data_IF_659461879518
#
_entry.id   IF_659461879518
#
_cell.length_a   1.000
_cell.length_b   1.000
_cell.length_c   1.000
_cell.angle_alpha   90.00
_cell.angle_beta   90.00
_cell.angle_gamma   90.00
#
_symmetry.space_group_name_H-M   'P 1'
#
loop_
_entity.id
_entity.type
_entity.pdbx_description
1 polymer ?
#
# COMPACT_ATOMS: atom_id res chain seq x y z
N UNK A 1 9.17 2.09 25.05
CA UNK A 1 8.66 1.54 24.00
C UNK A 1 6.98 2.60 24.30
N UNK A 2 7.01 3.06 23.70
CA UNK A 2 5.37 4.23 23.74
C UNK A 2 4.43 2.63 23.92
N UNK A 3 3.59 2.93 24.32
CA UNK A 3 2.14 2.17 23.68
C UNK A 3 1.16 2.52 22.89
N UNK A 4 1.37 1.94 21.56
CA UNK A 4 0.60 2.66 20.90
C UNK A 4 -1.06 2.26 21.25
N UNK A 5 -1.35 3.50 20.91
CA UNK A 5 -3.02 3.78 21.17
C UNK A 5 -3.79 3.38 20.11
N UNK A 6 -3.26 2.72 19.42
CA UNK A 6 -4.03 2.37 18.10
C UNK A 6 -4.04 0.79 18.11
N UNK A 7 -5.13 -0.07 18.01
CA UNK A 7 -4.96 -1.28 17.70
C UNK A 7 -5.29 -1.52 16.66
N UNK A 8 -5.62 -3.01 15.49
CA UNK A 8 -5.64 -3.23 14.06
C UNK A 8 -6.59 -4.02 14.33
N UNK A 9 -7.62 -4.39 13.35
CA UNK A 9 -8.03 -5.44 12.88
C UNK A 9 -8.09 -5.80 11.39
N UNK A 10 -7.70 -7.25 11.11
CA UNK A 10 -8.08 -7.03 8.99
C UNK A 10 -9.58 -7.83 8.50
N UNK A 11 -10.20 -6.72 7.78
CA UNK A 11 -11.86 -7.36 7.84
C UNK A 11 -12.06 -7.58 6.02
N UNK A 12 -12.65 -8.81 5.91
CA UNK A 12 -13.19 -8.69 4.82
C UNK A 12 -13.88 -7.57 3.90
N UNK A 13 -14.02 -7.04 2.70
CA UNK A 13 -14.33 -5.83 2.59
C UNK A 13 -16.25 -5.97 2.58
N UNK A 14 -16.31 -7.45 2.44
CA UNK A 14 -17.54 -7.56 2.15
C UNK A 14 -18.47 -8.11 3.55
N UNK A 15 -17.72 -8.01 4.82
CA UNK A 15 -17.61 -7.98 6.16
C UNK A 15 -17.90 -6.30 6.90
N UNK A 16 -17.04 -5.55 5.61
CA UNK A 16 -17.56 -4.64 6.68
C UNK A 16 -18.86 -3.81 6.71
N UNK A 17 -19.46 -3.08 7.63
CA UNK A 17 -20.63 -2.39 8.00
C UNK A 17 -20.89 -1.46 7.44
N UNK A 18 -21.72 -0.78 7.34
CA UNK A 18 -21.71 0.72 6.72
C UNK A 18 -21.60 1.75 7.29
N UNK A 19 -21.29 1.91 9.37
CA UNK A 19 -20.57 2.48 10.10
C UNK A 19 -19.19 2.51 9.79
N UNK A 20 -18.57 1.77 9.41
CA UNK A 20 -17.34 1.64 8.90
C UNK A 20 -16.83 2.22 7.68
N UNK A 21 -17.69 1.92 6.68
CA UNK A 21 -17.59 2.94 5.48
C UNK A 21 -17.96 4.39 5.24
N UNK A 22 -18.60 4.15 6.20
CA UNK A 22 -18.85 5.99 6.24
C UNK A 22 -17.95 6.53 7.06
N UNK A 23 -17.24 5.91 8.34
CA UNK A 23 -15.82 6.05 9.00
C UNK A 23 -14.80 6.46 8.27
N UNK A 24 -14.60 4.90 7.14
CA UNK A 24 -13.33 5.36 6.41
C UNK A 24 -13.56 6.25 4.94
N UNK A 25 -14.42 6.79 4.53
CA UNK A 25 -15.14 7.67 3.89
C UNK A 25 -14.78 9.04 4.14
N UNK A 26 -15.13 8.95 5.60
CA UNK A 26 -15.25 10.72 6.37
C UNK A 26 -13.37 11.00 6.53
N UNK A 27 -12.72 10.09 6.90
CA UNK A 27 -11.36 9.97 6.75
C UNK A 27 -10.74 9.98 5.30
N UNK A 28 -10.94 9.33 4.40
CA UNK A 28 -11.04 9.40 3.03
C UNK A 28 -10.75 11.21 3.03
N UNK A 29 -12.12 11.75 3.07
CA UNK A 29 -12.65 13.48 2.79
C UNK A 29 -11.78 14.38 3.52
N UNK A 30 -11.36 13.74 4.50
CA UNK A 30 -10.12 14.80 5.45
C UNK A 30 -8.86 15.34 4.76
N UNK A 31 -8.65 14.47 3.78
CA UNK A 31 -7.05 14.11 3.54
C UNK A 31 -7.10 14.54 2.06
N UNK A 32 -8.35 14.05 0.93
CA UNK A 32 -8.18 14.27 -0.42
C UNK A 32 -9.53 15.53 -0.75
N UNK A 33 -9.11 15.68 -1.84
CA UNK A 33 -9.91 17.06 -2.24
C UNK A 33 -10.58 16.47 -3.45
N UNK A 34 -11.59 16.75 -3.95
CA UNK A 34 -12.48 15.84 -5.04
C UNK A 34 -12.71 14.63 -5.34
N UNK A 35 -12.58 14.22 -4.22
CA UNK A 35 -13.39 12.53 -3.76
C UNK A 35 -14.78 12.36 -3.58
N UNK A 36 -15.55 11.45 -4.13
CA UNK A 36 -17.00 11.05 -4.44
C UNK A 36 -16.92 9.64 -3.43
N UNK A 37 -18.44 9.62 -3.16
CA UNK A 37 -18.58 8.14 -2.50
C UNK A 37 -18.68 7.46 -3.60
N UNK A 38 -19.78 7.32 -4.33
CA UNK A 38 -19.48 6.15 -5.48
C UNK A 38 -18.52 6.00 -5.99
N UNK A 39 -17.08 6.43 -6.71
CA UNK A 39 -16.07 6.74 -6.69
C UNK A 39 -15.14 5.37 -5.31
N UNK A 40 -14.96 5.65 -4.46
CA UNK A 40 -14.57 5.40 -3.39
C UNK A 40 -15.50 4.09 -2.68
N UNK A 41 -16.53 3.83 -3.26
CA UNK A 41 -17.31 2.29 -2.50
C UNK A 41 -16.83 1.67 -4.01
N UNK A 42 -17.19 1.88 -5.10
CA UNK A 42 -16.10 1.04 -6.12
C UNK A 42 -15.08 0.60 -6.41
N UNK A 43 -14.29 1.54 -5.32
CA UNK A 43 -12.78 0.91 -5.45
C UNK A 43 -12.46 0.06 -4.14
N UNK A 44 -13.15 0.28 -3.10
CA UNK A 44 -13.09 -0.36 -2.03
C UNK A 44 -13.92 -2.08 -2.72
N UNK A 45 -14.92 -2.01 -2.94
CA UNK A 45 -15.30 -3.00 -3.27
C UNK A 45 -14.76 -4.23 -4.37
N UNK A 46 -13.80 -3.66 -5.04
CA UNK A 46 -12.63 -4.29 -5.70
C UNK A 46 -11.62 -5.00 -4.79
N UNK A 47 -11.68 -4.79 -3.76
CA UNK A 47 -9.94 -4.83 -2.57
C UNK A 47 -11.07 -6.30 -1.68
N UNK A 48 -9.94 -6.80 -1.14
CA UNK A 48 -10.34 -8.46 -0.54
C UNK A 48 -10.50 -8.02 0.89
N UNK A 49 -9.52 -6.90 1.21
CA UNK A 49 -10.00 -6.95 3.12
C UNK A 49 -9.27 -5.42 2.85
N UNK A 50 -9.22 -4.72 4.10
CA UNK A 50 -9.41 -3.38 4.59
C UNK A 50 -8.23 -3.71 6.08
N UNK A 51 -7.37 -3.48 6.74
CA UNK A 51 -6.87 -3.20 7.59
C UNK A 51 -7.28 -1.84 8.49
N UNK A 52 -8.04 -1.92 9.03
CA UNK A 52 -7.94 -0.63 10.07
C UNK A 52 -7.65 -0.76 11.06
N UNK A 53 -7.70 0.77 11.85
CA UNK A 53 -6.76 0.98 12.67
C UNK A 53 -7.67 1.74 14.04
N UNK A 54 -8.03 0.90 15.12
CA UNK A 54 -9.02 1.78 16.29
C UNK A 54 -8.24 2.37 17.41
N UNK A 55 -8.57 3.33 17.75
CA UNK A 55 -8.40 3.78 18.95
C UNK A 55 -8.79 2.81 19.92
N UNK A 56 -7.83 2.52 21.38
CA UNK A 56 -7.94 1.65 22.10
C UNK A 56 -8.54 2.28 23.31
N UNK A 57 -9.05 2.87 23.15
CA UNK A 57 -9.89 4.01 24.12
C UNK A 57 -11.30 4.21 24.06
N UNK A 58 -11.61 4.61 22.85
CA UNK A 58 -13.18 5.03 22.29
C UNK A 58 -13.63 4.09 21.05
N UNK A 59 -12.68 3.25 20.52
CA UNK A 59 -12.78 2.27 19.26
C UNK A 59 -13.36 2.72 18.12
N UNK A 60 -13.21 4.12 18.54
CA UNK A 60 -13.13 4.90 16.86
C UNK A 60 -12.49 4.60 15.90
N UNK A 61 -12.28 4.95 14.69
CA UNK A 61 -11.53 4.20 13.32
C UNK A 61 -10.52 5.83 13.41
N UNK A 62 -9.34 5.29 13.35
CA UNK A 62 -8.78 6.62 13.24
C UNK A 62 -7.71 6.35 11.92
N UNK A 63 -8.20 5.13 10.85
CA UNK A 63 -7.19 4.93 9.98
C UNK A 63 -7.59 3.66 9.53
N UNK A 64 -7.18 3.21 8.08
CA UNK A 64 -7.42 2.29 7.52
C UNK A 64 -6.06 2.03 6.41
N UNK A 65 -5.92 0.47 6.03
CA UNK A 65 -5.42 0.56 4.76
C UNK A 65 -6.23 -0.60 3.59
N UNK A 66 -6.53 -0.29 2.61
CA UNK A 66 -7.16 -1.31 1.42
C UNK A 66 -6.06 -2.20 0.81
N UNK A 67 -6.44 -3.76 0.90
CA UNK A 67 -5.42 -4.80 0.21
C UNK A 67 -6.14 -5.44 -0.66
N UNK A 68 -5.38 -5.92 -2.08
CA UNK A 68 -5.88 -6.67 -3.37
C UNK A 68 -5.08 -7.77 -2.99
N UNK A 69 -4.83 -8.89 -2.76
CA UNK A 69 -4.37 -9.93 -3.23
C UNK A 69 -4.70 -10.22 -5.18
N UNK A 70 -3.57 -10.07 -5.65
CA UNK A 70 -3.38 -10.79 -7.02
C UNK A 70 -2.40 -11.61 -7.38
N UNK A 71 -3.01 -12.57 -8.33
CA UNK A 71 -2.16 -13.67 -8.82
C UNK A 71 -2.57 -12.99 -10.02
N UNK A 72 -1.04 -13.60 -11.21
CA UNK A 72 -0.49 -13.29 -12.56
C UNK A 72 0.74 -14.20 -12.76
N UNK A 73 1.07 -14.30 -13.77
CA UNK A 73 1.94 -14.72 -14.82
C UNK A 73 2.96 -14.00 -15.46
N UNK A 74 4.35 -14.03 -15.00
CA UNK A 74 5.43 -13.33 -16.20
C UNK A 74 6.51 -13.93 -16.92
N UNK A 75 6.66 -14.08 -18.62
CA UNK A 75 7.43 -15.16 -18.31
C UNK A 75 7.45 -16.62 -18.29
N UNK A 76 6.18 -16.83 -18.24
CA UNK A 76 5.17 -17.74 -17.70
C UNK A 76 5.87 -18.31 -16.23
N UNK A 77 5.60 -17.61 -15.12
CA UNK A 77 6.19 -17.62 -14.40
C UNK A 77 4.85 -17.77 -12.93
N UNK A 78 4.46 -18.13 -12.29
CA UNK A 78 3.43 -18.03 -11.39
C UNK A 78 4.06 -16.71 -10.24
N UNK A 79 3.24 -15.22 -10.40
CA UNK A 79 3.37 -14.67 -9.26
C UNK A 79 2.59 -14.29 -8.64
N UNK A 80 2.41 -13.38 -7.00
CA UNK A 80 1.54 -12.71 -6.45
C UNK A 80 1.75 -11.63 -6.16
N UNK A 81 0.91 -10.72 -6.14
CA UNK A 81 1.05 -9.38 -5.47
C UNK A 81 0.28 -9.15 -4.72
N UNK A 82 0.15 -8.19 -3.62
CA UNK A 82 0.00 -7.31 -2.79
C UNK A 82 -0.48 -6.13 -3.43
N UNK A 83 -1.62 -5.28 -3.66
CA UNK A 83 -1.57 -4.26 -4.02
C UNK A 83 -2.61 -3.34 -2.56
N UNK A 84 -1.71 -2.58 -2.55
CA UNK A 84 -2.10 -1.44 -1.45
C UNK A 84 -2.59 -0.22 -2.03
N UNK A 85 -3.61 -0.53 -1.53
CA UNK A 85 -5.25 1.01 -2.32
C UNK A 85 -4.91 2.53 -1.35
N UNK A 86 -5.86 2.42 -0.89
CA UNK A 86 -6.14 3.94 0.25
C UNK A 86 -5.78 3.50 1.57
N UNK A 87 -4.54 4.19 2.31
CA UNK A 87 -3.84 4.24 3.13
C UNK A 87 -3.83 5.65 3.86
N UNK A 88 -4.27 5.73 5.40
CA UNK A 88 -5.26 7.00 5.58
C UNK A 88 -4.61 6.85 6.81
N UNK A 89 -4.25 7.67 7.65
CA UNK A 89 -4.18 7.58 9.40
C UNK A 89 -4.68 9.11 9.70
N UNK A 90 -5.21 9.28 10.43
CA UNK A 90 -5.69 10.32 11.29
C UNK A 90 -4.59 11.57 11.42
N UNK A 91 -4.63 12.53 11.06
CA UNK A 91 -3.46 13.22 12.00
C UNK A 91 -2.70 13.38 13.35
N UNK A 92 -3.65 13.42 13.96
CA UNK A 92 -3.21 13.05 15.51
C UNK A 92 -2.47 12.02 15.45
N UNK A 93 -2.71 11.04 14.72
CA UNK A 93 -1.93 9.72 15.40
C UNK A 93 -0.88 9.43 13.91
N UNK A 94 0.00 10.00 13.43
CA UNK A 94 1.10 10.39 12.86
C UNK A 94 2.15 9.52 13.56
N UNK A 95 3.30 8.95 12.83
CA UNK A 95 4.24 8.69 13.50
C UNK A 95 3.98 7.71 14.43
N UNK A 96 2.56 6.73 14.45
CA UNK A 96 2.07 5.34 15.05
C UNK A 96 2.66 4.48 14.31
N UNK A 97 3.41 3.25 15.01
CA UNK A 97 3.73 2.29 13.97
C UNK A 97 2.81 0.72 13.69
N UNK A 98 1.23 0.57 14.44
CA UNK A 98 0.46 0.23 14.50
C UNK A 98 0.10 -0.61 12.89
N UNK A 99 -0.10 0.48 11.71
CA UNK A 99 -0.79 0.30 10.23
C UNK A 99 0.77 -0.82 9.97
N UNK A 100 1.99 -0.53 10.29
CA UNK A 100 2.84 -1.27 9.31
C UNK A 100 2.77 -2.57 10.20
N UNK A 101 3.24 -2.46 11.37
CA UNK A 101 2.83 -3.90 12.02
C UNK A 101 2.09 -4.92 11.56
N UNK A 102 0.58 -4.22 11.54
CA UNK A 102 -0.50 -5.29 11.01
C UNK A 102 -0.10 -5.55 9.32
N UNK A 103 -0.26 -4.66 8.88
CA UNK A 103 0.57 -4.97 7.72
C UNK A 103 1.50 -5.87 7.20
N UNK A 104 3.01 -5.89 7.94
CA UNK A 104 3.80 -6.91 8.21
C UNK A 104 3.35 -8.32 8.36
N UNK A 105 2.13 -8.21 9.46
CA UNK A 105 1.54 -9.50 9.83
C UNK A 105 0.91 -10.11 8.69
N UNK A 106 0.11 -9.24 7.94
CA UNK A 106 -1.02 -9.82 6.71
C UNK A 106 -0.01 -10.48 5.78
N UNK A 107 1.37 -9.74 5.68
CA UNK A 107 1.75 -10.37 4.22
C UNK A 107 2.76 -11.48 4.32
N UNK A 108 3.09 -11.39 5.96
CA UNK A 108 3.94 -12.69 6.66
C UNK A 108 2.77 -13.82 6.73
N UNK A 109 1.82 -13.72 6.95
CA UNK A 109 0.46 -14.84 6.46
C UNK A 109 0.40 -15.42 4.92
N UNK A 110 0.27 -14.34 4.06
CA UNK A 110 0.15 -14.67 2.81
C UNK A 110 1.19 -15.54 2.28
N UNK A 111 2.27 -14.87 2.44
CA UNK A 111 3.73 -15.64 2.15
C UNK A 111 4.14 -16.98 3.01
N UNK A 112 3.40 -17.21 3.89
CA UNK A 112 3.45 -18.28 4.49
C UNK A 112 2.70 -19.33 3.47
N UNK A 113 1.43 -19.47 2.88
CA UNK A 113 0.36 -19.89 2.34
C UNK A 113 1.22 -20.42 1.04
N UNK A 114 1.54 -19.68 0.53
CA UNK A 114 2.90 -20.28 -0.42
C UNK A 114 3.74 -19.85 -0.71
N UNK A 115 4.68 -20.95 -0.04
CA UNK A 115 6.02 -20.13 0.00
C UNK A 115 6.72 -20.00 -1.35
N UNK A 116 6.99 -20.95 -2.06
CA UNK A 116 7.37 -21.09 -3.31
C UNK A 116 6.83 -20.09 -4.49
N UNK A 117 6.23 -19.24 -4.62
CA UNK A 117 5.21 -18.44 -5.16
C UNK A 117 6.11 -16.76 -4.63
N UNK A 118 6.71 -16.02 -5.65
CA UNK A 118 7.13 -14.67 -5.33
C UNK A 118 6.15 -14.14 -4.91
N UNK A 119 5.95 -13.30 -3.84
CA UNK A 119 4.96 -12.12 -3.42
C UNK A 119 5.98 -10.78 -3.43
N UNK A 120 4.94 -10.21 -4.55
CA UNK A 120 5.35 -8.64 -4.41
C UNK A 120 4.77 -7.45 -3.81
N UNK A 121 5.00 -6.60 -3.10
CA UNK A 121 4.46 -5.19 -2.93
C UNK A 121 3.92 -4.30 -4.75
N UNK A 122 2.94 -4.00 -4.98
CA UNK A 122 2.48 -3.45 -5.90
C UNK A 122 1.69 -2.26 -4.93
N UNK A 123 2.45 -1.24 -5.24
CA UNK A 123 2.22 0.55 -4.82
C UNK A 123 2.12 1.25 -5.83
N UNK A 124 1.14 2.15 -5.56
CA UNK A 124 1.20 3.53 -6.48
C UNK A 124 1.10 4.63 -5.34
N UNK A 125 1.98 5.58 -5.82
CA UNK A 125 2.36 6.80 -5.10
C UNK A 125 1.56 8.05 -5.65
N UNK A 126 0.74 8.28 -4.44
CA UNK A 126 0.10 10.05 -4.97
C UNK A 126 0.97 11.00 -4.47
N UNK A 127 1.79 10.59 -3.27
CA UNK A 127 2.77 11.62 -2.74
C UNK A 127 4.01 10.99 -1.91
N UNK A 128 4.90 11.87 -1.76
CA UNK A 128 6.49 11.46 -1.72
C UNK A 128 6.35 10.41 0.19
N UNK A 129 5.32 10.79 0.98
CA UNK A 129 4.47 9.93 2.09
C UNK A 129 4.75 8.61 2.18
N UNK A 130 4.24 8.03 0.63
CA UNK A 130 3.54 6.83 0.63
C UNK A 130 4.90 5.89 -0.21
N UNK A 131 5.33 6.85 -1.17
CA UNK A 131 6.91 6.47 -1.76
C UNK A 131 8.01 5.99 -0.47
N UNK A 132 8.14 6.89 0.72
CA UNK A 132 8.96 6.22 1.65
C UNK A 132 9.12 5.23 2.51
N UNK A 133 7.13 4.86 2.35
CA UNK A 133 7.39 3.22 2.89
C UNK A 133 8.43 2.30 2.08
N UNK A 134 8.76 2.27 0.85
CA UNK A 134 9.47 1.67 0.22
C UNK A 134 10.49 1.22 0.82
N UNK A 135 11.55 2.40 0.56
CA UNK A 135 12.88 2.78 1.50
C UNK A 135 13.23 2.24 3.00
N UNK A 136 11.77 2.67 3.98
CA UNK A 136 11.55 2.42 5.39
C UNK A 136 11.70 0.82 5.09
N UNK A 137 11.24 0.24 4.73
CA UNK A 137 10.11 -1.12 4.64
C UNK A 137 11.49 -2.32 3.61
N UNK A 138 12.23 -1.79 2.50
CA UNK A 138 12.90 -2.65 1.64
C UNK A 138 14.24 -2.13 1.48
N UNK A 139 14.97 -3.25 1.00
CA UNK A 139 16.34 -3.15 0.83
C UNK A 139 16.39 -2.74 -1.07
N UNK A 140 15.74 -3.22 -1.18
CA UNK A 140 15.37 -3.65 -2.87
C UNK A 140 14.19 -2.77 -3.29
N UNK A 141 13.52 -1.91 -4.30
CA UNK A 141 12.45 -1.24 -4.11
C UNK A 141 12.67 -0.53 -5.86
N UNK A 142 11.51 -0.69 -6.46
CA UNK A 142 11.22 0.20 -7.47
C UNK A 142 10.49 0.87 -8.18
N UNK A 143 10.49 1.81 -9.19
CA UNK A 143 11.72 2.32 -9.28
C UNK A 143 12.68 3.19 -7.61
N UNK A 144 14.19 3.11 -8.15
CA UNK A 144 14.80 4.15 -6.98
C UNK A 144 15.81 5.19 -7.79
N UNK A 145 15.94 5.99 -6.85
CA UNK A 145 17.48 7.19 -7.36
C UNK A 145 18.47 6.48 -7.69
N UNK A 146 18.86 5.73 -6.75
CA UNK A 146 20.01 4.61 -7.37
C UNK A 146 20.79 3.86 -8.13
N UNK A 147 19.53 3.09 -8.82
CA UNK A 147 19.47 2.17 -9.81
C UNK A 147 18.69 2.01 -10.75
N UNK A 148 18.64 1.73 -12.07
CA UNK A 148 17.66 1.64 -13.05
C UNK A 148 17.16 0.21 -12.42
N UNK A 149 15.43 0.30 -12.67
CA UNK A 149 15.07 -0.62 -13.06
C UNK A 149 15.89 -1.92 -13.23
N UNK A 150 15.74 -3.44 -13.10
CA UNK A 150 15.61 -4.24 -13.95
C UNK A 150 14.74 -4.77 -15.04
N UNK A 151 15.30 -5.18 -15.62
CA UNK A 151 14.09 -5.79 -16.53
C UNK A 151 13.04 -6.47 -16.16
N UNK A 152 13.21 -7.75 -15.16
CA UNK A 152 12.54 -8.31 -14.82
C UNK A 152 11.14 -7.74 -14.31
N UNK A 153 11.93 -6.73 -13.32
CA UNK A 153 11.06 -6.18 -12.42
C UNK A 153 10.19 -5.17 -12.99
N UNK A 154 11.22 -4.66 -13.85
CA UNK A 154 9.99 -3.48 -15.42
C UNK A 154 8.90 -4.07 -15.66
N UNK A 155 9.26 -5.15 -16.31
CA UNK A 155 8.09 -5.99 -16.82
C UNK A 155 7.01 -6.77 -15.62
N UNK A 156 7.33 -7.30 -14.70
CA UNK A 156 6.38 -7.34 -13.34
C UNK A 156 5.61 -6.07 -13.25
N UNK A 157 5.89 -5.17 -12.44
CA UNK A 157 5.77 -3.56 -12.86
C UNK A 157 4.50 -3.34 -13.80
N UNK A 158 5.16 -3.40 -14.90
CA UNK A 158 4.28 -3.19 -16.06
C UNK A 158 2.64 -4.11 -16.07
N UNK A 159 3.29 -5.32 -16.19
CA UNK A 159 2.37 -6.39 -16.17
C UNK A 159 0.96 -5.69 -15.28
N UNK A 160 1.37 -5.74 -14.00
CA UNK A 160 0.63 -5.46 -12.34
C UNK A 160 0.18 -4.01 -13.01
N UNK A 161 0.56 -3.16 -13.07
CA UNK A 161 -0.03 -1.44 -13.54
C UNK A 161 -0.90 -1.83 -14.85
N UNK A 162 -0.65 -2.53 -16.28
CA UNK A 162 -1.16 -2.33 -16.97
C UNK A 162 -2.82 -3.31 -16.90
N UNK A 163 -2.34 -4.56 -15.93
CA UNK A 163 -3.46 -5.48 -15.08
C UNK A 163 -4.62 -4.56 -14.84
N UNK A 164 -4.48 -3.90 -14.06
CA UNK A 164 -4.90 -2.77 -13.12
C UNK A 164 -5.43 -1.80 -13.71
N UNK A 165 -4.65 -0.78 -13.97
CA UNK A 165 -5.07 0.11 -14.97
C UNK A 165 -4.80 0.74 -16.22
N UNK A 166 -5.07 -0.25 -16.99
CA UNK A 166 -5.03 -0.37 -18.21
C UNK A 166 -5.00 1.39 -19.08
N UNK A 167 -6.31 1.54 -18.71
CA UNK A 167 -6.43 2.67 -19.39
C UNK A 167 -5.46 4.20 -18.98
N UNK A 168 -5.09 4.03 -18.01
CA UNK A 168 -4.64 5.38 -17.33
C UNK A 168 -3.07 5.18 -17.15
N UNK A 169 -2.45 3.88 -17.15
CA UNK A 169 -1.13 3.49 -17.04
C UNK A 169 0.13 4.11 -18.10
N UNK A 170 0.91 5.02 -18.36
CA UNK A 170 1.65 5.50 -18.92
C UNK A 170 2.99 4.18 -18.60
N UNK A 171 3.10 3.86 -19.22
CA UNK A 171 4.54 2.98 -19.44
C UNK A 171 6.05 3.32 -19.29
N UNK A 172 6.08 4.39 -20.06
CA UNK A 172 7.33 5.13 -20.40
C UNK A 172 7.55 5.85 -19.16
N UNK A 173 6.81 6.93 -18.57
CA UNK A 173 6.80 7.15 -16.93
C UNK A 173 6.42 6.48 -15.99
N UNK A 174 6.09 5.20 -16.06
CA UNK A 174 5.38 4.52 -14.82
C UNK A 174 4.52 5.05 -13.80
N UNK A 175 4.02 5.98 -14.71
CA UNK A 175 2.56 7.26 -14.04
C UNK A 175 1.27 6.47 -14.45
N UNK A 176 0.38 6.44 -13.35
CA UNK A 176 -0.62 6.41 -13.51
C UNK A 176 -1.56 7.62 -13.44
N UNK A 177 -1.84 7.79 -14.30
CA UNK A 177 -2.69 9.09 -14.88
C UNK A 177 -4.06 9.27 -14.53
N UNK A 178 -4.88 9.14 -13.54
CA UNK A 178 -6.24 9.33 -13.14
C UNK A 178 -7.02 10.28 -13.65
N UNK A 179 -8.13 10.56 -14.22
CA UNK A 179 -9.01 12.01 -14.08
C UNK A 179 -8.83 12.20 -12.89
N UNK A 180 -9.60 13.84 -13.02
CA UNK A 180 -9.89 14.61 -11.53
C UNK A 180 -10.55 13.98 -10.35
N UNK A 181 -11.36 13.07 -11.03
CA UNK A 181 -12.29 12.37 -9.88
C UNK A 181 -11.73 11.62 -9.27
N UNK A 182 -11.05 11.42 -9.67
CA UNK A 182 -9.94 10.31 -8.24
C UNK A 182 -9.23 10.44 -6.86
N UNK A 183 -9.77 12.25 -7.22
CA UNK A 183 -9.34 13.04 -5.64
C UNK A 183 -7.85 13.43 -5.96
N UNK A 184 -6.99 14.59 -5.27
CA UNK A 184 -5.95 14.96 -4.84
C UNK A 184 -5.94 14.98 -3.98
N UNK A 185 -4.65 15.40 -3.64
CA UNK A 185 -3.57 15.16 -2.21
C UNK A 185 -4.43 16.87 -1.49
N UNK A 186 -4.83 16.89 -0.65
CA UNK A 186 -5.30 18.34 0.13
C UNK A 186 -4.17 18.79 0.14
N UNK A 187 -4.03 19.84 0.08
CA UNK A 187 -2.79 21.18 -0.04
C UNK A 187 -1.76 21.10 0.73
N UNK A 188 -2.22 20.59 2.09
CA UNK A 188 -1.27 20.31 3.37
C UNK A 188 -0.52 19.05 3.35
N UNK A 189 -1.35 18.32 2.43
CA UNK A 189 -0.53 17.10 2.15
C UNK A 189 0.36 16.80 0.94
N UNK A 190 0.31 17.46 -0.21
CA UNK A 190 0.56 17.73 -1.21
C UNK A 190 1.94 18.86 -0.88
N UNK A 191 2.07 20.01 0.52
CA UNK A 191 3.26 20.37 0.61
C UNK A 191 4.15 19.67 0.94
N UNK A 192 5.78 19.96 0.50
CA UNK A 192 6.55 19.55 0.76
C UNK A 192 7.87 20.47 1.68
N UNK A 193 7.66 20.52 2.96
CA UNK A 193 8.63 20.53 3.59
C UNK A 193 10.13 20.46 3.47
N UNK A 194 10.86 21.97 3.18
CA UNK A 194 12.24 22.05 3.18
C UNK A 194 13.42 20.94 3.52
N UNK A 195 12.85 20.60 4.69
CA UNK A 195 14.09 19.38 4.72
C UNK A 195 13.96 18.24 4.39
N UNK A 196 12.87 17.89 3.99
CA UNK A 196 12.74 16.48 2.90
C UNK A 196 13.01 16.48 2.10
N UNK A 197 13.35 17.85 1.42
CA UNK A 197 13.84 18.09 -0.23
C UNK A 197 15.63 17.34 0.19
N UNK A 198 16.18 17.37 1.26
CA UNK A 198 17.26 16.61 1.51
C UNK A 198 17.60 15.40 1.15
N UNK A 199 16.20 14.55 1.37
CA UNK A 199 16.46 13.20 1.00
C UNK A 199 16.19 12.78 -0.34
N UNK A 200 17.07 11.99 -1.33
CA UNK A 200 17.60 11.79 -2.22
C UNK A 200 16.23 10.86 -2.91
N UNK A 201 15.34 10.13 -1.87
CA UNK A 201 14.04 9.31 -2.43
C UNK A 201 13.26 10.79 -2.44
N UNK A 202 13.00 11.64 -1.91
CA UNK A 202 11.93 12.24 -2.19
C UNK A 202 12.27 13.33 -3.20
N UNK A 203 13.27 13.50 -3.26
CA UNK A 203 13.86 14.48 -4.85
C UNK A 203 13.52 13.40 -6.12
N UNK A 204 14.17 12.19 -5.85
CA UNK A 204 13.16 11.50 -6.92
C UNK A 204 11.88 11.44 -7.44
N UNK A 205 11.45 11.02 -6.54
CA UNK A 205 9.40 10.78 -6.65
C UNK A 205 9.07 11.63 -7.41
N UNK A 206 9.87 13.06 -6.80
CA UNK A 206 9.07 14.28 -7.40
C UNK A 206 9.79 14.72 -8.85
N UNK A 207 10.82 14.07 -9.03
CA UNK A 207 11.66 14.04 -10.41
C UNK A 207 10.59 12.99 -11.65
N UNK A 208 10.13 11.88 -10.87
CA UNK A 208 9.24 10.87 -11.73
C UNK A 208 7.96 11.20 -11.66
N UNK A 209 7.14 11.78 -10.69
CA UNK A 209 5.79 12.37 -10.83
C UNK A 209 6.01 14.08 -10.40
N UNK A 210 6.30 14.99 -11.33
CA UNK A 210 5.84 15.99 -11.19
C UNK A 210 5.02 16.41 -10.66
N UNK A 211 3.61 15.85 -11.51
CA UNK A 211 2.18 16.43 -11.22
C UNK A 211 1.57 15.65 -10.29
N UNK A 212 1.97 15.06 -8.81
CA UNK A 212 1.38 14.21 -8.05
C UNK A 212 0.65 15.03 -7.35
N UNK A 213 0.60 16.57 -7.03
CA UNK A 213 -0.93 17.81 -6.70
C UNK A 213 -1.95 17.10 -7.16
N UNK A 214 -1.68 16.71 -8.86
CA UNK A 214 -2.79 16.94 -9.71
C UNK A 214 -3.78 15.37 -9.61
N UNK A 215 -2.74 14.67 -8.68
CA UNK A 215 -3.46 13.58 -8.53
C UNK A 215 -2.76 12.18 -9.54
N UNK A 216 -1.45 12.46 -10.27
CA UNK A 216 -0.65 11.66 -10.83
C UNK A 216 -0.25 10.22 -9.56
N UNK A 217 0.01 9.26 -9.94
CA UNK A 217 0.56 8.36 -8.89
C UNK A 217 1.88 7.46 -9.87
N UNK A 218 2.76 7.66 -8.83
CA UNK A 218 4.32 6.79 -9.07
C UNK A 218 3.96 5.15 -8.95
N UNK A 219 3.74 4.15 -10.34
CA UNK A 219 3.81 2.82 -9.78
C UNK A 219 5.07 2.19 -9.44
N UNK A 220 5.29 1.64 -8.47
CA UNK A 220 6.29 1.11 -7.62
C UNK A 220 6.37 -0.57 -6.68
N UNK A 221 7.07 -1.23 -6.89
CA UNK A 221 7.37 -2.61 -6.67
C UNK A 221 8.55 -2.89 -5.68
N UNK A 222 8.03 -3.91 -4.98
CA UNK A 222 8.80 -4.28 -4.11
C UNK A 222 8.85 -5.73 -3.81
N UNK A 223 9.95 -6.53 -3.73
CA UNK A 223 9.76 -8.11 -3.40
C UNK A 223 9.80 -8.35 -1.80
N UNK A 224 8.53 -9.24 -1.55
CA UNK A 224 8.40 -9.45 -0.01
C UNK A 224 9.02 -10.66 0.27
N UNK A 225 10.45 -10.38 0.61
CA UNK A 225 10.92 -11.73 0.89
C UNK A 225 11.90 -11.66 2.02
N UNK A 226 12.48 -12.43 3.43
CA UNK A 226 13.08 -12.27 4.34
C UNK A 226 14.24 -10.99 4.26
N UNK A 227 14.76 -11.67 3.04
CA UNK A 227 16.33 -10.97 2.65
C UNK A 227 15.98 -9.51 2.25
N UNK A 228 14.77 -9.39 1.55
CA UNK A 228 14.44 -7.91 0.63
C UNK A 228 14.21 -6.68 1.98
N UNK A 229 13.49 -7.70 2.96
CA UNK A 229 12.62 -6.78 4.15
C UNK A 229 14.30 -6.26 5.13
N UNK A 230 13.49 -5.31 5.67
CA UNK A 230 14.31 -4.73 7.20
C UNK A 230 14.00 -4.96 7.87
N UNK A 231 14.82 -5.53 9.17
CA UNK A 231 14.91 -5.72 10.17
C UNK A 231 13.85 -6.25 10.80
N UNK A 232 13.02 -5.00 11.10
CA UNK A 232 11.39 -5.53 11.86
C UNK A 232 10.68 -6.66 11.24
N UNK A 233 10.40 -6.27 10.19
CA UNK A 233 9.50 -6.89 9.12
C UNK A 233 9.88 -7.90 8.47
N UNK A 234 11.73 -7.83 8.36
CA UNK A 234 11.59 -9.55 8.55
C UNK A 234 11.71 -10.39 9.28
N UNK A 235 12.06 -9.60 10.75
CA UNK A 235 11.59 -10.71 12.08
C UNK A 235 10.25 -11.53 11.87
N UNK A 236 9.28 -10.50 11.27
CA UNK A 236 7.58 -10.87 11.67
C UNK A 236 7.60 -12.50 10.20
N UNK A 237 7.75 -12.11 9.13
CA UNK A 237 8.21 -13.21 7.97
C UNK A 237 8.71 -14.19 8.76
N UNK A 238 9.93 -14.24 9.29
CA UNK A 238 10.30 -15.58 10.07
C UNK A 238 9.38 -15.95 10.97
N UNK A 239 8.73 -15.62 12.02
CA UNK A 239 8.23 -15.69 13.00
C UNK A 239 7.02 -16.61 12.75
N UNK A 240 6.56 -16.14 11.21
CA UNK A 240 5.40 -16.29 10.68
C UNK A 240 5.42 -18.04 10.09
N UNK A 241 6.43 -17.61 9.64
CA UNK A 241 7.07 -19.62 8.37
C UNK A 241 7.40 -20.35 9.80
N UNK A 242 7.78 -20.29 10.80
CA UNK A 242 7.66 -21.51 11.82
C UNK A 242 6.68 -21.39 12.74
N UNK A 243 5.19 -20.73 12.21
CA UNK A 243 4.20 -21.25 12.87
C UNK A 243 3.91 -22.47 12.34
N UNK A 244 2.98 -23.26 12.62
CA UNK A 244 2.06 -24.32 11.63
C UNK A 244 1.23 -23.61 10.85
N UNK A 245 0.86 -24.16 9.78
CA UNK A 245 -0.55 -23.34 8.80
C UNK A 245 -1.56 -23.54 9.80
N UNK A 246 -2.55 -22.41 9.85
CA UNK A 246 -3.57 -22.80 10.49
C UNK A 246 -4.46 -23.90 9.65
N UNK A 247 -5.61 -24.18 11.02
CA UNK A 247 -5.95 -25.50 10.13
C UNK A 247 -7.09 -25.37 9.27
N UNK A 248 -7.49 -24.57 9.21
CA UNK A 248 -8.28 -23.89 7.79
C UNK A 248 -7.68 -22.53 7.08
N UNK A 249 -7.80 -22.81 5.71
CA UNK A 249 -7.65 -21.78 4.86
C UNK A 249 -8.19 -20.36 5.60
N UNK A 250 -8.15 -18.86 5.98
CA UNK A 250 -8.79 -17.98 6.49
C UNK A 250 -9.46 -18.01 5.13
N UNK A 251 -10.60 -17.65 5.02
CA UNK A 251 -11.70 -17.56 3.92
C UNK A 251 -11.55 -16.12 3.13
N UNK A 252 -10.48 -15.47 3.71
CA UNK A 252 -10.32 -13.85 2.79
C UNK A 252 -9.49 -13.83 2.13
N UNK A 253 -8.97 -15.08 1.76
CA UNK A 253 -8.03 -15.26 0.16
C UNK A 253 -8.09 -16.34 -0.86
N UNK A 254 -9.33 -16.67 -0.52
CA UNK A 254 -10.13 -18.19 -1.50
C UNK A 254 -10.82 -17.32 -2.71
#
# INVERSE_FOLDING_TARGET
>A
MRISRLFSETVPVEELGVAEKDAMYALLAENYENVNRPCFEADLFEKDCAILLRDAQDHALRGFSTQKVMQFHVDGQPLRAVFSGDTIIARSHWGEQELGRAWSHFVAELRAQEPEIPLYWFLISKGYRTYLFLPLFFHQFFPRHDQVTPAREQNILDALASTRYSDFYVRESGLIVFPESHGNLSRGLAEIPAHRLRSPHVRFFLSRNPRFAEGHELACLAEISAENMRSYASRMLSESADKPAPSEPSRIYA
#
